data_IF_614518251983
#
_entry.id   IF_614518251983
#
_cell.length_a   1.000
_cell.length_b   1.000
_cell.length_c   1.000
_cell.angle_alpha   90.00
_cell.angle_beta   90.00
_cell.angle_gamma   90.00
#
_symmetry.space_group_name_H-M   'P 1'
#
loop_
_entity.id
_entity.type
_entity.pdbx_description
1 polymer ?
#
# COMPACT_ATOMS: atom_id res chain seq x y z
N UNK A 1 -3.10 39.32 38.26
CA UNK A 1 -3.24 38.45 36.45
C UNK A 1 -3.73 39.06 35.27
N UNK A 2 -3.07 40.01 34.77
CA UNK A 2 -3.24 40.77 33.83
C UNK A 2 -4.06 40.43 32.89
N UNK A 3 -5.06 41.02 32.42
CA UNK A 3 -6.30 40.44 31.52
C UNK A 3 -6.11 40.90 30.10
N UNK A 4 -4.36 41.38 29.54
CA UNK A 4 -4.23 41.49 28.99
C UNK A 4 -3.13 40.49 28.40
N UNK A 5 -2.49 39.63 29.02
CA UNK A 5 -1.79 38.86 28.96
C UNK A 5 -2.98 37.39 28.47
N UNK A 6 -3.83 37.24 28.53
CA UNK A 6 -4.75 36.08 28.45
C UNK A 6 -5.37 36.49 27.05
N UNK A 7 -5.35 37.62 26.34
CA UNK A 7 -5.69 37.67 25.01
C UNK A 7 -4.48 37.23 24.39
N UNK A 8 -3.81 37.41 24.63
CA UNK A 8 -2.42 37.42 23.29
C UNK A 8 -2.12 35.89 23.53
N UNK A 9 -2.07 35.37 24.99
CA UNK A 9 -2.04 33.79 24.61
C UNK A 9 -3.24 32.93 24.02
N UNK A 10 -4.68 33.49 24.19
CA UNK A 10 -5.88 32.94 23.94
C UNK A 10 -6.08 33.08 21.58
N UNK A 11 -5.22 34.54 21.33
CA UNK A 11 -4.71 35.02 20.06
C UNK A 11 -3.88 33.78 19.33
N UNK A 12 -2.74 33.75 19.86
CA UNK A 12 -1.98 32.75 19.79
C UNK A 12 -2.35 31.21 19.08
N UNK A 13 -2.89 30.51 20.28
CA UNK A 13 -4.03 29.51 20.07
C UNK A 13 -5.06 29.55 19.03
N UNK A 14 -5.56 30.62 18.75
CA UNK A 14 -6.96 30.38 17.71
C UNK A 14 -5.71 30.12 16.27
N UNK A 15 -4.33 31.41 16.47
CA UNK A 15 -3.38 31.58 14.75
C UNK A 15 -3.19 29.83 14.92
N UNK A 16 -2.81 29.20 15.68
CA UNK A 16 -2.19 27.59 15.57
C UNK A 16 -3.27 26.55 14.92
N UNK A 17 -4.55 27.02 14.90
CA UNK A 17 -5.60 25.93 14.60
C UNK A 17 -6.01 26.28 13.45
N UNK A 18 -5.00 26.48 12.20
CA UNK A 18 -5.87 27.05 10.75
C UNK A 18 -5.13 26.08 10.27
N UNK A 19 -3.91 24.87 10.45
CA UNK A 19 -3.20 24.00 9.33
C UNK A 19 -4.55 23.19 9.07
N UNK A 20 -5.81 23.61 8.06
CA UNK A 20 -6.41 22.84 7.38
C UNK A 20 -6.26 22.16 6.41
N UNK A 21 -6.26 20.41 6.49
CA UNK A 21 -6.03 19.23 5.28
C UNK A 21 -7.08 20.38 4.02
N UNK A 22 -5.84 20.64 3.69
CA UNK A 22 -6.51 21.37 1.96
C UNK A 22 -7.58 20.28 1.60
N UNK A 23 -8.66 20.60 0.67
CA UNK A 23 -9.56 19.14 0.16
C UNK A 23 -8.95 19.00 -0.69
N UNK A 24 -9.02 17.76 -0.79
CA UNK A 24 -7.90 17.28 -2.69
C UNK A 24 -9.40 17.03 -3.70
N UNK A 25 -8.61 17.66 -4.80
CA UNK A 25 -9.40 17.38 -5.84
C UNK A 25 -9.80 16.33 -6.52
N UNK A 26 -11.12 15.63 -6.82
CA UNK A 26 -10.83 14.56 -7.44
C UNK A 26 -10.39 14.56 -8.96
N UNK A 27 -9.46 13.11 -9.13
CA UNK A 27 -9.05 13.15 -10.72
C UNK A 27 -10.24 11.80 -11.21
N UNK A 28 -10.50 12.60 -12.82
CA UNK A 28 -11.19 11.34 -13.49
C UNK A 28 -10.34 10.17 -13.90
N UNK A 29 -10.94 9.11 -15.16
CA UNK A 29 -10.32 8.31 -16.06
C UNK A 29 -10.36 9.12 -17.03
N UNK A 30 -9.06 9.14 -18.12
CA UNK A 30 -9.23 10.20 -19.14
C UNK A 30 -9.05 9.45 -20.29
N UNK A 31 -9.61 9.55 -21.29
CA UNK A 31 -9.70 9.00 -22.32
C UNK A 31 -8.31 9.20 -23.30
N UNK A 32 -7.87 8.24 -24.00
CA UNK A 32 -6.08 8.57 -24.63
C UNK A 32 -6.73 9.07 -26.19
N UNK A 33 -5.44 10.26 -26.10
CA UNK A 33 -5.24 10.85 -27.58
C UNK A 33 -4.80 9.95 -28.61
N UNK A 34 -4.92 8.28 -28.64
CA UNK A 34 -4.37 7.60 -29.52
C UNK A 34 -3.03 6.50 -28.66
N UNK A 35 -3.06 5.52 -29.58
CA UNK A 35 -2.07 4.47 -29.12
C UNK A 35 -0.28 5.07 -29.10
N UNK A 36 -0.19 4.90 -28.12
CA UNK A 36 1.70 5.43 -27.99
C UNK A 36 2.34 3.70 -28.43
N UNK A 37 3.62 4.13 -28.71
CA UNK A 37 4.39 3.31 -29.10
C UNK A 37 5.28 2.65 -27.73
N UNK A 38 5.62 1.67 -27.71
CA UNK A 38 5.43 0.65 -26.89
C UNK A 38 6.56 1.35 -25.56
N UNK A 39 7.56 2.18 -26.45
CA UNK A 39 8.98 2.45 -25.45
C UNK A 39 8.50 3.59 -24.58
N UNK A 40 7.93 4.44 -25.28
CA UNK A 40 7.00 5.68 -24.88
C UNK A 40 6.11 5.79 -23.82
N UNK A 41 5.10 4.98 -23.98
CA UNK A 41 4.30 4.29 -22.80
C UNK A 41 4.83 4.00 -21.91
N UNK A 42 5.88 3.21 -21.85
CA UNK A 42 6.48 2.75 -20.03
C UNK A 42 7.08 4.00 -19.84
N UNK A 43 8.13 4.65 -20.34
CA UNK A 43 8.91 5.78 -20.07
C UNK A 43 7.77 7.03 -19.35
N UNK A 44 6.52 7.22 -19.95
CA UNK A 44 5.43 8.44 -19.49
C UNK A 44 5.06 7.67 -17.91
N UNK A 45 4.11 6.37 -18.63
CA UNK A 45 4.25 5.86 -16.99
C UNK A 45 4.97 6.11 -15.92
N UNK A 46 6.63 5.58 -16.20
CA UNK A 46 7.27 6.14 -14.77
C UNK A 46 7.68 7.36 -14.48
N UNK A 47 7.58 8.26 -15.86
CA UNK A 47 7.70 10.00 -16.06
C UNK A 47 6.41 10.29 -14.42
N UNK A 48 5.30 9.79 -14.84
CA UNK A 48 3.92 10.14 -14.34
C UNK A 48 4.36 9.67 -12.84
N UNK A 49 4.64 8.79 -12.71
CA UNK A 49 4.46 7.82 -11.15
C UNK A 49 4.84 8.74 -10.06
N UNK A 50 3.68 8.72 -9.06
CA UNK A 50 3.93 8.79 -7.87
C UNK A 50 5.49 9.55 -7.12
N UNK A 51 5.74 10.39 -6.89
CA UNK A 51 6.69 10.77 -6.79
C UNK A 51 7.12 11.09 -4.99
N UNK A 52 7.57 10.76 -4.66
CA UNK A 52 7.85 10.85 -2.57
C UNK A 52 9.22 10.29 -1.98
N UNK A 53 10.22 10.69 -1.57
CA UNK A 53 11.44 9.91 -0.67
C UNK A 53 10.62 9.55 0.82
N UNK A 54 9.62 10.17 1.60
CA UNK A 54 8.51 9.39 2.51
C UNK A 54 7.25 9.47 2.17
N UNK A 55 6.66 9.15 3.11
CA UNK A 55 4.82 9.02 2.88
C UNK A 55 4.24 8.79 4.07
N UNK A 56 3.86 9.42 4.39
CA UNK A 56 2.81 9.26 5.96
C UNK A 56 1.37 9.33 5.38
N UNK A 57 0.11 8.29 6.16
CA UNK A 57 -0.63 8.68 5.75
C UNK A 57 -1.43 7.81 7.21
N UNK A 58 -3.13 8.46 6.97
CA UNK A 58 -3.71 7.85 7.95
C UNK A 58 -5.08 6.49 7.46
N UNK A 59 -5.20 5.64 7.21
CA UNK A 59 -6.05 4.76 6.69
C UNK A 59 -7.14 4.19 7.17
N UNK A 60 -8.04 3.77 6.88
CA UNK A 60 -9.22 2.88 7.44
C UNK A 60 -9.21 1.74 6.79
N UNK A 61 -8.99 0.26 7.55
CA UNK A 61 -8.77 -0.68 6.90
C UNK A 61 -10.02 -1.18 6.77
N UNK A 62 -10.72 -1.83 6.63
CA UNK A 62 -12.10 -3.08 6.46
C UNK A 62 -11.76 -4.37 5.94
N UNK A 63 -11.26 -4.81 7.16
CA UNK A 63 -10.84 -6.45 6.80
C UNK A 63 -12.37 -7.17 6.30
N UNK A 64 -12.80 -7.91 4.95
CA UNK A 64 -13.52 -8.57 4.90
C UNK A 64 -13.43 -10.04 4.73
N UNK A 65 -13.27 -10.61 5.80
CA UNK A 65 -13.41 -12.14 5.20
C UNK A 65 -14.65 -12.51 6.11
N UNK A 66 -15.34 -13.92 5.31
CA UNK A 66 -15.84 -14.66 5.06
C UNK A 66 -16.78 -14.96 6.40
N UNK A 67 -17.60 -14.25 7.15
CA UNK A 67 -18.61 -14.06 8.42
C UNK A 67 -17.86 -13.50 8.96
N UNK A 68 -16.92 -12.26 8.91
CA UNK A 68 -16.47 -11.59 9.87
C UNK A 68 -16.24 -10.16 8.95
N UNK A 69 -16.39 -9.63 9.56
CA UNK A 69 -15.97 -7.85 8.97
C UNK A 69 -15.56 -7.37 10.33
N UNK A 70 -14.27 -6.24 10.22
CA UNK A 70 -13.77 -5.57 11.09
C UNK A 70 -13.20 -4.65 10.17
N UNK A 71 -13.08 -3.16 10.68
CA UNK A 71 -12.51 -2.04 10.88
C UNK A 71 -12.11 -1.24 11.44
N UNK A 72 -10.54 -1.08 11.27
CA UNK A 72 -9.91 -0.48 12.38
C UNK A 72 -9.20 0.26 11.10
N UNK A 73 -8.08 1.84 12.07
CA UNK A 73 -7.65 2.83 11.79
C UNK A 73 -6.51 2.49 12.36
N UNK A 74 -5.55 2.52 11.06
CA UNK A 74 -3.86 2.09 10.83
C UNK A 74 -3.31 3.56 10.44
N UNK A 75 -2.06 3.98 10.89
CA UNK A 75 -1.79 5.19 10.66
C UNK A 75 0.18 4.21 9.83
N UNK A 76 -0.19 4.79 8.36
CA UNK A 76 0.97 4.04 7.93
C UNK A 76 2.38 5.53 7.82
N UNK A 77 3.44 4.99 7.63
CA UNK A 77 4.83 5.42 7.32
C UNK A 77 5.53 4.50 6.31
N UNK A 78 6.25 5.42 5.32
CA UNK A 78 7.03 4.99 4.63
C UNK A 78 8.24 5.71 3.92
N UNK A 79 9.39 4.51 3.99
CA UNK A 79 10.57 5.16 3.28
C UNK A 79 10.90 4.48 2.20
N UNK A 80 10.92 5.54 0.90
CA UNK A 80 11.37 4.66 -0.37
C UNK A 80 12.43 3.70 -0.41
N UNK A 81 12.21 2.88 -1.05
CA UNK A 81 13.40 1.30 -1.03
C UNK A 81 14.03 0.81 0.15
N UNK A 82 13.64 1.61 1.29
CA UNK A 82 13.28 1.24 2.67
C UNK A 82 12.99 0.36 3.67
N UNK A 83 11.35 1.08 4.09
CA UNK A 83 10.81 0.26 4.92
C UNK A 83 9.42 0.70 4.82
N UNK A 84 8.25 0.29 5.14
CA UNK A 84 6.75 0.81 5.77
C UNK A 84 6.40 0.21 6.88
N UNK A 85 5.72 1.20 7.70
CA UNK A 85 5.21 0.59 8.95
C UNK A 85 3.91 1.24 9.54
N UNK A 86 2.54 0.40 9.46
CA UNK A 86 1.91 0.26 9.73
C UNK A 86 1.57 0.17 11.46
N UNK A 87 1.08 1.14 11.85
CA UNK A 87 0.19 0.94 13.03
C UNK A 87 -1.17 0.99 13.42
N UNK A 88 -1.84 -0.22 13.87
CA UNK A 88 -3.30 -0.23 14.29
C UNK A 88 -3.66 -0.04 15.30
N UNK A 89 -4.46 1.24 15.19
CA UNK A 89 -4.89 1.87 16.60
C UNK A 89 -6.54 2.18 16.69
N UNK A 90 -7.09 1.36 17.05
CA UNK A 90 -8.85 0.99 16.74
C UNK A 90 -9.71 1.70 17.88
N UNK A 91 -9.34 1.79 18.78
CA UNK A 91 -9.60 3.09 19.93
C UNK A 91 -8.30 3.78 20.60
N UNK A 92 -9.15 5.09 20.96
CA UNK A 92 -8.27 6.13 21.46
C UNK A 92 -6.66 6.49 21.04
N UNK A 93 -6.22 6.44 20.10
CA UNK A 93 -4.87 6.03 19.34
C UNK A 93 -4.13 5.38 20.20
N UNK A 94 -4.57 4.15 21.07
CA UNK A 94 -3.54 3.25 21.82
C UNK A 94 -3.40 2.04 20.55
N UNK A 95 -1.83 1.89 20.63
CA UNK A 95 -1.64 1.01 19.50
C UNK A 95 -1.65 -0.59 19.75
N UNK A 96 -2.69 -1.44 19.05
CA UNK A 96 -2.55 -2.40 19.53
C UNK A 96 -1.79 -3.75 18.79
N UNK A 97 -1.14 -3.02 17.67
CA UNK A 97 -0.73 -3.91 16.43
C UNK A 97 0.15 -2.81 15.60
N UNK A 98 1.59 -3.15 15.48
CA UNK A 98 2.56 -2.80 14.57
C UNK A 98 2.98 -3.19 13.54
N UNK A 99 3.18 -3.82 12.25
CA UNK A 99 4.21 -4.43 12.00
C UNK A 99 4.94 -3.45 11.06
N UNK A 100 6.38 -3.76 10.49
CA UNK A 100 7.00 -3.26 9.82
C UNK A 100 7.57 -4.14 8.94
N UNK A 101 7.84 -3.96 7.86
CA UNK A 101 7.98 -4.48 6.26
C UNK A 101 9.43 -3.34 5.85
N UNK A 102 10.39 -4.42 5.46
CA UNK A 102 11.49 -4.25 4.95
C UNK A 102 12.33 -4.92 4.00
N UNK A 103 13.59 -3.95 3.49
CA UNK A 103 14.15 -4.58 2.13
C UNK A 103 14.37 -6.18 2.64
N UNK A 104 14.79 -6.67 3.71
CA UNK A 104 14.85 -7.85 3.76
C UNK A 104 14.16 -8.58 5.06
N UNK A 105 13.63 -7.83 5.37
CA UNK A 105 12.97 -7.95 7.20
C UNK A 105 11.39 -7.86 7.28
N UNK A 106 10.82 -8.64 8.68
CA UNK A 106 9.44 -8.44 8.90
C UNK A 106 9.35 -8.14 10.13
N UNK A 107 9.03 -7.18 11.11
CA UNK A 107 9.15 -7.49 12.20
C UNK A 107 7.32 -7.00 12.59
N UNK A 108 6.87 -7.47 13.58
CA UNK A 108 5.72 -7.52 14.36
C UNK A 108 5.25 -7.37 15.86
N UNK A 109 5.18 -6.48 16.23
CA UNK A 109 4.64 -6.05 17.19
C UNK A 109 3.10 -6.36 17.63
N UNK A 110 2.56 -7.76 18.73
CA UNK A 110 0.86 -7.67 19.22
C UNK A 110 1.26 -6.97 20.30
N UNK A 111 0.26 -6.03 20.30
CA UNK A 111 0.63 -5.36 22.23
C UNK A 111 -0.51 -6.35 23.36
N UNK A 112 -1.32 -6.77 22.05
CA UNK A 112 -2.79 -7.37 23.46
C UNK A 112 -2.18 -8.70 23.92
N UNK A 113 -1.22 -9.59 23.15
CA UNK A 113 -0.62 -10.82 23.79
C UNK A 113 0.60 -10.85 23.70
N UNK A 114 0.98 -9.88 24.04
CA UNK A 114 2.29 -9.81 24.64
C UNK A 114 2.72 -10.36 23.58
N UNK A 115 3.29 -10.53 22.18
CA UNK A 115 4.08 -11.51 21.56
C UNK A 115 4.85 -10.26 20.53
N UNK A 116 5.73 -10.94 19.49
CA UNK A 116 6.29 -10.44 18.85
C UNK A 116 6.80 -11.23 17.48
N UNK A 117 6.92 -11.04 16.16
CA UNK A 117 8.01 -11.42 14.69
C UNK A 117 9.05 -10.82 14.62
N UNK A 118 9.36 -11.17 14.66
CA UNK A 118 11.59 -10.52 13.79
C UNK A 118 12.13 -11.77 12.85
N UNK A 119 11.73 -11.35 11.79
CA UNK A 119 12.13 -12.41 10.75
C UNK A 119 12.40 -12.17 9.70
N UNK A 120 13.74 -12.36 8.38
CA UNK A 120 14.35 -12.22 7.70
C UNK A 120 13.44 -12.63 6.59
N UNK A 121 13.35 -12.62 5.21
CA UNK A 121 12.69 -13.28 4.27
C UNK A 121 13.16 -14.26 3.97
N UNK A 122 14.52 -14.67 4.52
CA UNK A 122 15.55 -15.42 3.91
C UNK A 122 14.71 -16.80 4.67
N UNK A 123 14.32 -16.49 5.69
CA UNK A 123 13.52 -17.92 6.84
C UNK A 123 12.20 -18.05 6.61
N UNK A 124 11.69 -17.04 6.00
CA UNK A 124 10.32 -17.45 5.64
C UNK A 124 9.93 -18.02 3.91
N UNK A 125 11.11 -18.12 2.94
CA UNK A 125 10.84 -19.13 1.73
C UNK A 125 10.12 -20.24 1.88
N UNK A 126 9.14 -20.12 1.43
CA UNK A 126 8.05 -21.66 0.70
C UNK A 126 6.91 -21.39 2.09
N UNK A 127 6.94 -20.22 2.42
CA UNK A 127 5.84 -20.42 3.68
C UNK A 127 4.51 -19.69 2.97
N UNK A 128 4.78 -18.98 1.84
CA UNK A 128 3.79 -18.21 0.95
C UNK A 128 3.83 -18.95 -0.49
N UNK A 129 2.33 -18.94 -0.96
CA UNK A 129 2.80 -19.77 -2.39
C UNK A 129 3.19 -18.40 -3.39
N UNK A 130 3.12 -16.51 -3.26
CA UNK A 130 3.96 -15.78 -4.03
C UNK A 130 4.91 -15.19 -3.09
N UNK A 131 5.86 -15.32 -3.86
CA UNK A 131 7.07 -14.68 -3.22
C UNK A 131 7.45 -13.39 -4.17
N UNK A 132 6.27 -12.02 -2.72
CA UNK A 132 6.58 -10.78 -2.96
C UNK A 132 7.75 -10.31 -2.18
N UNK A 133 8.51 -9.64 -2.90
CA UNK A 133 9.55 -8.95 -2.34
C UNK A 133 8.97 -7.46 -2.01
N UNK A 134 9.58 -6.34 -0.99
CA UNK A 134 9.63 -5.20 -0.80
C UNK A 134 9.16 -4.63 -1.43
N UNK A 135 9.64 -4.46 -2.96
CA UNK A 135 9.50 -3.59 -3.87
C UNK A 135 8.46 -4.05 -4.51
N UNK A 136 7.85 -4.82 -5.06
CA UNK A 136 6.39 -4.94 -5.80
C UNK A 136 5.79 -5.00 -4.57
N UNK A 137 5.58 -5.37 -3.60
CA UNK A 137 4.52 -4.66 -2.43
C UNK A 137 4.16 -2.83 -2.32
N UNK A 138 5.61 -2.32 -2.39
CA UNK A 138 5.52 -1.04 -2.05
C UNK A 138 5.11 -0.36 -3.37
N UNK A 139 5.34 -0.59 -4.39
CA UNK A 139 4.64 -0.11 -5.90
C UNK A 139 2.97 -0.62 -5.87
N UNK A 140 2.61 -1.63 -5.48
CA UNK A 140 1.11 -1.81 -5.09
C UNK A 140 0.44 -1.08 -4.04
N UNK A 141 1.01 -0.54 -2.94
CA UNK A 141 0.85 0.59 -2.30
C UNK A 141 0.74 1.46 -2.68
N UNK A 142 1.48 2.66 -3.57
CA UNK A 142 1.69 3.54 -4.17
C UNK A 142 1.88 3.83 -5.99
N UNK A 143 0.88 2.65 -6.00
CA UNK A 143 0.23 2.89 -7.68
C UNK A 143 1.07 2.96 -8.53
N UNK A 144 2.17 1.81 -8.61
CA UNK A 144 2.86 2.35 -9.45
C UNK A 144 3.66 0.87 -10.41
N UNK A 145 4.22 0.96 -11.46
CA UNK A 145 4.32 -0.34 -12.34
C UNK A 145 5.56 -1.26 -11.88
N UNK A 146 5.46 -2.50 -11.80
CA UNK A 146 6.65 -2.79 -11.21
C UNK A 146 6.68 -4.42 -11.85
N UNK A 147 8.28 -4.51 -11.91
CA UNK A 147 8.52 -6.20 -12.43
C UNK A 147 9.09 -6.93 -11.26
N UNK A 148 8.26 -7.73 -11.61
CA UNK A 148 8.18 -8.56 -10.01
C UNK A 148 10.10 -8.91 -10.05
N UNK A 149 10.72 -8.93 -8.92
CA UNK A 149 11.95 -9.39 -8.76
C UNK A 149 12.78 -8.41 -8.57
N UNK A 150 12.61 -7.13 -9.06
CA UNK A 150 13.53 -5.90 -9.47
C UNK A 150 12.96 -5.25 -8.57
N UNK A 151 14.12 -4.09 -8.28
CA UNK A 151 13.63 -2.87 -7.59
C UNK A 151 13.33 -1.80 -8.50
N UNK A 152 13.60 -1.92 -9.72
CA UNK A 152 12.91 -0.88 -10.87
C UNK A 152 12.82 -1.49 -11.87
N UNK A 153 12.14 -0.47 -12.86
CA UNK A 153 12.07 -0.45 -14.23
C UNK A 153 12.98 -0.12 -14.97
N UNK A 154 14.05 -0.30 -15.48
CA UNK A 154 14.76 0.34 -16.53
C UNK A 154 14.28 0.53 -18.24
N UNK A 155 14.83 1.06 -18.70
CA UNK A 155 14.07 1.41 -20.28
C UNK A 155 14.91 0.02 -21.01
N UNK A 156 15.71 -0.72 -21.08
CA UNK A 156 15.59 -2.08 -21.24
C UNK A 156 14.95 -3.24 -21.25
N UNK A 157 14.51 -3.26 -19.91
CA UNK A 157 13.36 -4.01 -19.61
C UNK A 157 12.15 -3.85 -20.20
N UNK A 158 11.55 -2.42 -21.15
CA UNK A 158 10.17 -2.23 -21.35
C UNK A 158 10.17 -3.45 -21.75
N UNK A 159 10.69 -4.35 -22.79
CA UNK A 159 10.45 -5.04 -24.03
C UNK A 159 10.02 -6.54 -23.13
N UNK A 160 9.91 -6.76 -21.90
CA UNK A 160 9.62 -7.49 -20.92
C UNK A 160 8.01 -7.56 -20.78
N UNK A 161 7.22 -6.11 -20.49
CA UNK A 161 6.11 -6.36 -20.69
C UNK A 161 5.49 -6.63 -22.49
N UNK A 162 4.24 -6.87 -22.32
CA UNK A 162 3.31 -6.71 -23.45
C UNK A 162 2.30 -5.96 -23.04
N UNK A 163 1.97 -5.29 -24.06
CA UNK A 163 1.27 -3.50 -24.02
C UNK A 163 0.05 -4.13 -25.02
N UNK A 164 -1.12 -4.26 -24.36
CA UNK A 164 -2.32 -3.91 -25.63
C UNK A 164 -2.78 -2.78 -25.28
N UNK A 165 -3.09 -2.03 -26.25
CA UNK A 165 -3.79 -0.29 -26.39
C UNK A 165 -5.25 -0.90 -26.66
N UNK A 166 -6.12 -0.47 -26.26
CA UNK A 166 -7.66 -0.75 -26.89
C UNK A 166 -8.36 0.68 -26.38
N UNK A 167 -8.47 1.71 -26.84
CA UNK A 167 -9.34 2.49 -27.22
C UNK A 167 -8.59 3.89 -25.55
N UNK A 168 -9.87 3.79 -24.42
CA UNK A 168 -9.05 4.77 -23.66
C UNK A 168 -8.55 3.64 -22.05
N UNK A 169 -7.83 2.37 -22.68
CA UNK A 169 -7.64 0.90 -21.47
C UNK A 169 -6.01 0.84 -22.22
N UNK A 170 -5.28 0.52 -21.65
CA UNK A 170 -3.57 -0.07 -21.83
C UNK A 170 -3.94 -1.39 -20.59
N UNK A 171 -3.62 -2.45 -21.60
CA UNK A 171 -3.76 -3.64 -20.80
C UNK A 171 -2.12 -3.79 -20.69
N UNK A 172 -1.45 -4.62 -19.81
CA UNK A 172 0.39 -4.70 -19.64
C UNK A 172 0.55 -5.82 -19.10
N UNK A 173 0.73 -6.78 -19.93
CA UNK A 173 0.92 -7.99 -19.08
C UNK A 173 2.74 -8.44 -19.02
N UNK A 174 3.04 -9.04 -18.11
CA UNK A 174 4.49 -9.62 -17.98
C UNK A 174 4.60 -11.00 -16.68
N UNK A 175 4.81 -11.79 -17.16
CA UNK A 175 5.41 -13.24 -16.35
C UNK A 175 7.10 -13.19 -15.21
N UNK A 176 6.80 -13.77 -14.26
CA UNK A 176 7.93 -13.57 -13.49
C UNK A 176 8.44 -15.45 -13.79
N UNK A 177 9.63 -15.56 -13.02
CA UNK A 177 10.55 -17.22 -13.32
C UNK A 177 9.29 -17.91 -13.30
N UNK A 178 8.57 -18.31 -11.72
CA UNK A 178 7.64 -19.18 -11.41
C UNK A 178 6.20 -18.99 -12.50
N UNK A 179 6.17 -18.39 -13.17
CA UNK A 179 4.99 -18.28 -14.43
C UNK A 179 3.60 -17.56 -13.72
N UNK A 180 4.04 -16.78 -12.60
CA UNK A 180 2.78 -15.79 -12.35
C UNK A 180 2.48 -15.00 -13.21
N UNK A 181 1.11 -14.60 -13.81
CA UNK A 181 1.25 -14.00 -14.90
C UNK A 181 0.65 -12.53 -13.68
N UNK A 182 1.23 -11.76 -14.08
CA UNK A 182 0.68 -10.37 -13.98
C UNK A 182 0.10 -9.39 -15.26
N UNK A 183 -0.96 -9.06 -14.53
CA UNK A 183 -1.76 -7.50 -15.63
C UNK A 183 -1.97 -6.66 -14.91
N UNK A 184 -1.55 -5.71 -15.65
CA UNK A 184 -2.15 -4.08 -14.64
C UNK A 184 -2.85 -3.41 -16.06
N UNK A 185 -3.91 -3.14 -15.54
CA UNK A 185 -4.68 -2.07 -16.46
C UNK A 185 -4.43 -0.90 -16.03
N UNK A 186 -4.07 -0.07 -17.16
CA UNK A 186 -4.31 1.44 -16.63
C UNK A 186 -5.35 2.17 -18.18
N UNK A 187 -5.62 3.70 -17.74
CA UNK A 187 -5.90 4.53 -18.46
C UNK A 187 -5.26 4.84 -19.73
N UNK A 188 -5.88 5.76 -20.09
CA UNK A 188 -5.08 6.94 -21.38
C UNK A 188 -4.16 7.81 -21.00
N UNK A 189 -3.95 7.86 -19.25
CA UNK A 189 -2.90 8.63 -18.81
C UNK A 189 -2.03 8.15 -18.28
N UNK A 190 -1.87 6.58 -18.38
CA UNK A 190 -1.01 5.75 -17.89
C UNK A 190 -0.89 5.36 -16.10
N UNK A 191 -2.29 5.74 -15.77
CA UNK A 191 -2.69 5.59 -14.26
C UNK A 191 -3.32 4.29 -14.12
N UNK A 192 -2.26 3.36 -13.49
CA UNK A 192 -2.96 2.26 -12.95
C UNK A 192 -4.07 2.11 -12.58
N UNK A 193 -5.33 1.32 -12.88
CA UNK A 193 -6.59 1.53 -12.76
C UNK A 193 -6.82 -0.48 -11.50
N UNK A 194 -6.12 -1.00 -12.23
CA UNK A 194 -5.94 -2.30 -11.22
C UNK A 194 -4.54 -3.34 -11.84
N UNK A 195 -4.21 -4.28 -10.87
CA UNK A 195 -3.22 -5.18 -10.76
C UNK A 195 -3.88 -6.50 -10.59
N UNK A 196 -3.97 -7.38 -11.62
CA UNK A 196 -4.03 -8.83 -11.13
C UNK A 196 -3.13 -9.38 -11.26
N UNK A 197 -2.72 -10.90 -10.30
CA UNK A 197 -1.57 -11.30 -10.16
C UNK A 197 -2.33 -12.91 -10.03
N UNK A 198 -1.72 -13.70 -11.29
CA UNK A 198 -2.80 -15.17 -11.11
C UNK A 198 -1.52 -15.84 -11.33
N UNK A 199 -1.97 -17.06 -10.91
CA UNK A 199 -0.98 -18.88 -10.93
C UNK A 199 -1.61 -19.08 -12.04
N UNK A 200 -0.43 -20.25 -13.08
CA UNK A 200 -0.37 -20.47 -14.14
C UNK A 200 -1.67 -21.36 -14.33
N UNK A 201 -2.41 -22.11 -12.96
CA UNK A 201 -3.36 -22.70 -13.08
C UNK A 201 -4.73 -21.98 -12.86
N UNK A 202 -4.98 -20.68 -12.74
CA UNK A 202 -5.37 -19.61 -12.20
C UNK A 202 -6.47 -19.91 -11.22
N UNK A 203 -5.93 -20.86 -10.21
CA UNK A 203 -6.61 -21.23 -8.64
C UNK A 203 -6.30 -20.51 -8.23
N UNK A 204 -5.39 -19.69 -8.02
CA UNK A 204 -5.46 -18.72 -6.89
C UNK A 204 -4.92 -17.47 -7.79
N UNK A 205 -5.70 -16.21 -7.22
CA UNK A 205 -5.26 -15.21 -7.73
C UNK A 205 -5.22 -13.52 -6.77
N UNK A 206 -4.90 -12.98 -6.74
CA UNK A 206 -4.90 -11.17 -6.01
C UNK A 206 -5.06 -10.32 -6.96
N UNK A 207 -6.10 -9.39 -6.67
CA UNK A 207 -7.12 -8.50 -7.46
C UNK A 207 -6.95 -7.30 -6.23
N UNK A 208 -6.35 -6.17 -7.71
CA UNK A 208 -5.64 -5.10 -6.56
C UNK A 208 -6.28 -3.97 -7.48
N UNK A 209 -7.01 -3.24 -7.06
CA UNK A 209 -8.00 -2.43 -7.85
C UNK A 209 -7.82 -1.11 -6.72
N UNK A 210 -7.24 0.26 -7.81
CA UNK A 210 -7.56 1.41 -7.82
C UNK A 210 -8.38 2.27 -7.92
N UNK A 211 -8.80 3.29 -7.12
CA UNK A 211 -10.12 4.29 -7.03
C UNK A 211 -9.84 5.24 -5.99
N UNK A 212 -11.01 6.13 -6.07
CA UNK A 212 -10.88 7.52 -5.89
C UNK A 212 -9.57 8.32 -6.10
N UNK A 213 -8.87 8.68 -7.24
CA UNK A 213 -8.08 9.00 -7.52
C UNK A 213 -8.09 10.71 -7.05
N UNK A 214 -7.42 11.50 -5.82
CA UNK A 214 -7.46 12.76 -5.37
C UNK A 214 -5.54 13.29 -6.08
N UNK A 215 -5.71 14.48 -5.62
CA UNK A 215 -4.50 14.81 -5.71
C UNK A 215 -4.04 15.24 -4.22
N UNK A 216 -2.94 14.61 -4.22
CA UNK A 216 -2.09 14.25 -2.88
C UNK A 216 -0.99 15.00 -3.15
N UNK A 217 -0.79 16.55 -2.59
CA UNK A 217 0.55 17.22 -2.80
C UNK A 217 0.60 17.51 -4.66
N UNK A 218 -0.27 18.03 -4.85
CA UNK A 218 -0.20 18.29 -6.59
C UNK A 218 -0.21 16.60 -6.97
N UNK A 219 0.03 15.62 -6.87
CA UNK A 219 0.28 14.40 -7.80
C UNK A 219 -1.05 13.28 -7.31
N UNK A 220 -1.55 12.85 -8.85
CA UNK A 220 -2.57 11.92 -8.61
C UNK A 220 -2.31 10.58 -7.65
N UNK A 221 -3.23 10.53 -6.68
CA UNK A 221 -3.28 9.19 -5.84
C UNK A 221 -4.44 8.60 -5.22
N UNK A 222 -4.52 7.14 -5.49
CA UNK A 222 -5.76 6.54 -5.04
C UNK A 222 -5.73 6.45 -3.77
N UNK A 223 -7.13 7.25 -3.29
CA UNK A 223 -7.17 6.81 -1.94
C UNK A 223 -7.96 6.26 -1.81
N UNK A 224 -8.64 5.25 -2.06
CA UNK A 224 -9.37 4.13 -2.08
C UNK A 224 -7.98 3.16 -2.72
N UNK A 225 -8.46 2.07 -2.48
CA UNK A 225 -7.46 0.46 -2.81
C UNK A 225 -8.55 -0.16 -2.07
N UNK A 226 -8.92 -2.03 -2.74
CA UNK A 226 -9.61 -2.92 -2.70
C UNK A 226 -8.68 -4.02 -3.04
N UNK A 227 -8.19 -4.88 -2.34
CA UNK A 227 -8.35 -6.05 -2.39
C UNK A 227 -8.29 -7.07 -1.75
N UNK A 228 -8.33 -8.38 -3.08
CA UNK A 228 -8.91 -9.41 -2.96
C UNK A 228 -8.52 -10.93 -3.28
N UNK A 229 -8.52 -11.24 -2.50
CA UNK A 229 -7.62 -12.90 -2.64
C UNK A 229 -8.99 -13.50 -3.02
N UNK A 230 -8.40 -14.31 -4.99
CA UNK A 230 -9.62 -15.41 -5.44
C UNK A 230 -8.85 -16.82 -5.20
N UNK A 231 -9.98 -17.89 -5.26
CA UNK A 231 -9.57 -19.11 -4.88
C UNK A 231 -10.87 -19.66 -5.96
N UNK A 232 -10.05 -20.28 -7.48
CA UNK A 232 -11.14 -20.54 -8.54
C UNK A 232 -12.26 -20.03 -8.71
N UNK A 233 -11.73 -18.79 -8.63
CA UNK A 233 -13.62 -17.87 -9.36
C UNK A 233 -13.61 -17.13 -7.75
N UNK A 234 -13.40 -17.44 -6.83
CA UNK A 234 -14.21 -17.32 -5.97
C UNK A 234 -13.71 -16.41 -4.64
N UNK A 235 -14.21 -15.28 -4.32
CA UNK A 235 -13.54 -14.73 -3.24
C UNK A 235 -13.38 -15.15 -2.29
N UNK A 236 -12.07 -15.02 -1.49
CA UNK A 236 -11.87 -15.94 -0.28
C UNK A 236 -11.56 -14.77 0.89
N UNK A 237 -12.07 -13.61 0.62
CA UNK A 237 -11.95 -12.37 1.61
C UNK A 237 -10.81 -11.25 0.86
N UNK A 238 -10.79 -10.39 2.08
CA UNK A 238 -10.44 -9.13 0.98
C UNK A 238 -9.83 -8.31 2.20
N UNK A 239 -9.00 -7.20 2.01
CA UNK A 239 -9.12 -5.74 2.54
C UNK A 239 -9.42 -4.34 1.76
N UNK A 240 -10.07 -3.98 1.80
CA UNK A 240 -10.42 -2.28 1.43
C UNK A 240 -9.72 -1.52 2.24
N UNK A 241 -8.85 -0.60 1.37
CA UNK A 241 -7.74 0.76 2.64
C UNK A 241 -8.61 2.02 1.85
N UNK A 242 -9.10 3.07 2.49
CA UNK A 242 -9.36 4.03 2.65
C UNK A 242 -8.06 5.16 3.05
N UNK A 243 -7.45 6.24 2.43
CA UNK A 243 -6.37 6.85 2.54
C UNK A 243 -6.68 7.94 3.08
N UNK A 244 -6.39 8.65 3.30
CA UNK A 244 -6.68 10.02 4.19
C UNK A 244 -5.39 10.54 4.98
N UNK A 245 -4.95 12.01 5.07
CA UNK A 245 -4.30 12.90 5.96
C UNK A 245 -3.14 12.51 5.26
N UNK A 246 -2.51 12.28 3.85
CA UNK A 246 -1.53 11.88 3.31
C UNK A 246 -0.61 13.15 3.18
N UNK A 247 0.65 12.72 3.33
CA UNK A 247 1.77 13.89 3.32
C UNK A 247 3.21 13.06 2.73
N UNK A 248 3.67 13.84 1.78
CA UNK A 248 4.90 13.51 1.21
C UNK A 248 6.05 14.36 1.64
N UNK A 249 7.09 13.94 1.62
CA UNK A 249 8.54 14.23 1.53
C UNK A 249 8.64 14.93 2.92
N UNK A 250 8.15 14.82 4.70
CA UNK A 250 8.24 14.68 5.69
C UNK A 250 8.89 14.22 6.59
N UNK A 251 10.02 14.34 7.22
CA UNK A 251 10.47 13.59 8.20
C UNK A 251 9.55 12.47 9.11
N UNK A 252 10.48 11.43 8.91
CA UNK A 252 9.36 10.57 9.61
C UNK A 252 10.32 9.52 10.25
N UNK A 253 10.12 9.20 11.49
CA UNK A 253 10.66 8.05 12.57
C UNK A 253 9.82 6.90 12.70
N UNK A 254 10.32 5.98 12.50
CA UNK A 254 9.99 4.60 12.34
C UNK A 254 10.58 4.04 13.46
N UNK A 255 10.32 4.29 14.58
CA UNK A 255 10.99 3.41 15.55
C UNK A 255 9.99 2.10 15.92
N UNK A 256 11.21 1.14 16.71
CA UNK A 256 10.51 -0.23 16.78
C UNK A 256 11.30 -1.37 17.76
N UNK A 257 10.75 -0.25 19.00
CA UNK A 257 11.00 -1.14 20.45
C UNK A 257 10.37 -2.26 20.43
N UNK A 258 10.78 -3.61 20.86
CA UNK A 258 10.57 -5.00 21.64
C UNK A 258 10.46 -4.85 22.82
N UNK A 259 9.35 -4.47 23.99
CA UNK A 259 9.95 -4.60 25.43
C UNK A 259 10.25 -6.38 25.75
N UNK A 260 11.44 -6.40 26.08
CA UNK A 260 11.83 -7.83 27.05
C UNK A 260 11.19 -8.87 27.76
N UNK A 261 9.48 -8.41 27.84
CA UNK A 261 8.64 -9.29 28.38
C UNK A 261 7.72 -10.00 27.46
N UNK A 262 8.17 -9.69 26.06
CA UNK A 262 7.42 -10.05 25.11
C UNK A 262 7.81 -11.16 24.25
N UNK A 263 6.78 -11.75 23.78
CA UNK A 263 7.32 -13.58 23.63
C UNK A 263 7.20 -13.55 22.14
N UNK A 264 8.51 -13.87 21.85
CA UNK A 264 8.89 -14.64 20.75
C UNK A 264 8.29 -15.04 19.80
N UNK A 265 7.50 -15.22 18.26
CA UNK A 265 6.40 -16.30 17.84
C UNK A 265 6.78 -16.02 16.53
N UNK A 266 6.64 -17.11 15.46
CA UNK A 266 6.49 -17.38 14.30
C UNK A 266 5.40 -16.25 13.27
N UNK A 267 5.93 -16.02 12.05
CA UNK A 267 4.76 -15.05 11.36
C UNK A 267 3.60 -16.08 11.13
N UNK A 268 3.52 -17.68 11.08
CA UNK A 268 2.82 -18.33 10.76
C UNK A 268 1.69 -18.32 12.09
N UNK A 269 1.91 -18.53 13.25
CA UNK A 269 1.35 -18.41 14.58
C UNK A 269 0.69 -16.83 14.13
N UNK A 270 0.90 -15.58 14.03
CA UNK A 270 0.33 -14.44 14.20
C UNK A 270 -0.53 -14.59 12.81
N UNK A 271 -0.41 -15.13 11.71
CA UNK A 271 -1.37 -15.04 10.96
C UNK A 271 -2.88 -15.62 10.90
N UNK A 272 -2.23 -17.10 11.53
CA UNK A 272 -3.73 -17.76 12.31
C UNK A 272 -3.98 -17.80 12.94
N UNK A 273 -3.65 -16.48 13.88
CA UNK A 273 -4.17 -15.70 14.98
C UNK A 273 -5.18 -14.81 14.70
N UNK A 274 -5.07 -14.12 12.88
CA UNK A 274 -5.97 -13.04 12.96
C UNK A 274 -6.93 -13.65 11.92
N UNK A 275 -7.05 -14.86 11.41
CA UNK A 275 -7.58 -15.99 10.97
C UNK A 275 -8.79 -16.49 11.92
N UNK A 276 -8.08 -16.96 12.71
CA UNK A 276 -9.47 -17.71 14.16
C UNK A 276 -9.57 -17.09 14.56
N UNK A 277 -9.58 -15.34 14.90
CA UNK A 277 -10.20 -14.70 15.65
C UNK A 277 -11.90 -14.58 15.18
N UNK A 278 -12.48 -15.85 15.71
CA UNK A 278 -14.07 -15.21 16.04
C UNK A 278 -13.73 -14.40 17.57
N UNK A 279 -13.69 -12.91 17.02
CA UNK A 279 -14.41 -12.48 18.49
C UNK A 279 -15.85 -12.38 18.65
#
# INVERSE_FOLDING_TARGET
MNKISFAFVLAFFIALSFTGCKSTKKVGTVEAGGAKAHNEFFALMQEQAFKYETLTARLNVDLNLPGNNMSSRVDLKMVKDSAFQLSVQPFLGIEVFRAEISVDSVKVIDRMNKRYVADNYANLKGQTPIEFNFYNLQALFTNHLFLPGQQGISPKQYSRFKLKQDGPTAEIQVKDVMGLLYTFMADGEEKILSTCIAEPSDRYALQWDYADFRLADGQPFPMKMDVQVMKEGASQGGITLYFSRMQTDVPVKMDFSIPAKYKRITLSQIIKSLSSSKM
#
